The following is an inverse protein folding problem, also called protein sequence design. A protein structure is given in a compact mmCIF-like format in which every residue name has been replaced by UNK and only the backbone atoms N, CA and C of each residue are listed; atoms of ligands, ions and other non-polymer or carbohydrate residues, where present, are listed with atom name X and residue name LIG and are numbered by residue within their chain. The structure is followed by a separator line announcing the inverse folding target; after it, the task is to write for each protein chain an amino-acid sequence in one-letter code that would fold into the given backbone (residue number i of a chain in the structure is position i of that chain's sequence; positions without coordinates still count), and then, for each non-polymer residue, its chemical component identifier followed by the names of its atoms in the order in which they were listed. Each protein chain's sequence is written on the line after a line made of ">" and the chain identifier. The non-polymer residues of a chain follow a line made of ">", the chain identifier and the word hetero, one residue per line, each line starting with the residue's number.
data_IF_620666106882
#
_entry.id   IF_620666106882
#
_cell.length_a   1.000
_cell.length_b   1.000
_cell.length_c   1.000
_cell.angle_alpha   90.00
_cell.angle_beta   90.00
_cell.angle_gamma   90.00
#
_symmetry.space_group_name_H-M   'P 1'
#
loop_
_entity.id
_entity.type
_entity.pdbx_description
1 polymer ?
#
# COMPACT_ATOMS: atom_id res chain seq x y z
N UNK A 1 6.10 -14.29 -10.15
CA UNK A 1 6.62 -13.74 -9.63
C UNK A 1 6.79 -13.56 -8.05
N UNK A 2 7.75 -13.34 -7.60
CA UNK A 2 8.21 -12.55 -5.92
C UNK A 2 7.47 -11.17 -5.78
N UNK A 3 6.14 -11.55 -5.37
CA UNK A 3 6.30 -9.54 -4.84
C UNK A 3 5.76 -9.62 -3.87
N UNK A 4 6.06 -8.28 -2.69
CA UNK A 4 6.26 -7.55 -1.94
C UNK A 4 5.50 -6.97 -2.03
N UNK A 5 4.74 -6.16 -1.43
CA UNK A 5 3.55 -5.31 -0.93
C UNK A 5 3.85 -4.68 0.77
N UNK A 6 4.51 -3.60 0.63
CA UNK A 6 4.21 -2.56 2.31
C UNK A 6 3.54 -1.58 2.55
N UNK A 7 2.62 -1.85 3.73
CA UNK A 7 2.35 -0.49 3.59
C UNK A 7 2.18 0.55 4.07
N UNK A 8 1.30 1.41 5.26
CA UNK A 8 1.44 2.39 4.87
C UNK A 8 2.71 3.30 5.70
N UNK A 9 3.49 3.93 5.21
CA UNK A 9 4.53 4.65 5.52
C UNK A 9 4.62 5.26 6.14
N UNK A 10 4.64 5.16 7.70
CA UNK A 10 4.21 6.78 8.54
C UNK A 10 6.11 7.25 9.14
N UNK A 11 5.69 8.41 8.46
CA UNK A 11 6.60 9.47 8.81
C UNK A 11 8.05 9.10 8.96
N UNK A 12 9.16 9.52 9.80
CA UNK A 12 10.42 9.23 9.42
C UNK A 12 11.14 8.52 9.93
N UNK A 13 10.27 7.48 11.13
CA UNK A 13 10.63 6.17 11.36
C UNK A 13 9.85 5.31 10.17
N UNK A 14 9.01 5.34 9.66
CA UNK A 14 8.54 4.65 8.50
C UNK A 14 9.47 4.53 7.23
N UNK A 15 10.36 5.53 7.00
CA UNK A 15 11.29 5.62 5.69
C UNK A 15 12.65 5.50 6.36
N UNK A 16 13.02 5.52 7.72
CA UNK A 16 14.40 5.07 7.73
C UNK A 16 14.10 3.75 8.06
N UNK A 17 13.31 2.67 8.38
CA UNK A 17 13.22 1.13 8.29
C UNK A 17 13.05 1.04 6.59
N UNK A 18 12.49 1.64 6.21
CA UNK A 18 12.20 0.82 4.72
C UNK A 18 13.94 1.21 3.71
N UNK A 19 14.18 2.50 4.04
CA UNK A 19 15.42 2.64 3.41
C UNK A 19 16.79 1.58 4.29
N UNK A 20 16.46 1.11 5.30
CA UNK A 20 17.49 0.23 5.89
C UNK A 20 17.41 -1.05 5.58
N UNK A 21 15.67 -1.32 5.65
CA UNK A 21 15.68 -3.01 5.87
C UNK A 21 15.26 -3.38 4.24
N UNK A 22 14.77 -3.18 3.44
CA UNK A 22 14.10 -3.10 2.05
C UNK A 22 15.48 -3.32 1.08
N UNK A 23 16.07 -3.33 1.19
CA UNK A 23 17.64 -3.76 -0.16
C UNK A 23 18.49 -5.28 0.40
N UNK A 24 18.75 -5.25 1.68
CA UNK A 24 18.61 -6.75 1.87
C UNK A 24 17.28 -7.76 1.57
N UNK A 25 15.86 -7.30 2.00
CA UNK A 25 15.09 -7.82 1.95
C UNK A 25 14.60 -8.16 1.20
N UNK A 26 14.59 -7.41 -0.20
CA UNK A 26 14.95 -7.99 -2.00
C UNK A 26 15.79 -9.21 -1.94
N UNK A 27 17.11 -8.63 -1.15
CA UNK A 27 18.06 -9.99 -1.96
C UNK A 27 17.33 -11.45 -1.20
N UNK A 28 17.51 -11.32 0.09
CA UNK A 28 17.14 -12.40 0.81
C UNK A 28 15.89 -13.21 0.30
N UNK A 29 14.67 -12.50 0.27
CA UNK A 29 13.17 -13.24 -0.44
C UNK A 29 13.66 -13.02 -1.66
N UNK A 30 14.74 -12.64 -2.90
CA UNK A 30 14.42 -12.53 -4.13
C UNK A 30 13.44 -11.58 -4.66
N UNK A 31 13.20 -10.84 -3.89
CA UNK A 31 12.08 -10.42 -5.27
C UNK A 31 12.04 -9.43 -6.31
N UNK A 32 11.28 -9.84 -6.90
CA UNK A 32 10.53 -9.56 -8.60
C UNK A 32 10.91 -8.27 -8.42
N UNK A 33 9.50 -7.75 -7.77
CA UNK A 33 8.97 -6.70 -7.36
C UNK A 33 8.10 -6.08 -6.29
N UNK A 34 8.41 -5.29 -5.56
CA UNK A 34 8.04 -3.90 -4.84
C UNK A 34 7.10 -2.79 -4.89
N UNK A 35 5.66 -3.05 -3.73
CA UNK A 35 5.55 -1.83 -4.44
C UNK A 35 5.02 -1.33 -2.49
N UNK A 36 5.31 -0.19 -2.36
CA UNK A 36 5.16 0.29 -1.09
C UNK A 36 4.00 1.65 -1.19
N UNK A 37 3.11 1.31 -0.10
CA UNK A 37 2.44 2.82 0.33
C UNK A 37 3.27 4.01 0.87
N UNK A 38 3.34 5.43 0.56
CA UNK A 38 3.75 5.80 0.96
C UNK A 38 3.13 7.34 1.13
N UNK A 39 1.57 7.02 1.47
CA UNK A 39 0.63 8.01 1.81
C UNK A 39 0.74 8.76 2.79
N UNK A 40 1.70 8.34 4.02
CA UNK A 40 2.13 9.38 5.72
C UNK A 40 3.29 9.43 5.51
N UNK A 41 4.15 9.38 4.66
CA UNK A 41 5.39 8.98 4.60
C UNK A 41 5.95 10.81 4.86
N UNK A 42 5.19 11.74 4.85
CA UNK A 42 5.91 13.29 4.94
C UNK A 42 5.09 13.99 6.14
N UNK A 43 5.77 13.72 7.34
CA UNK A 43 5.07 14.28 9.00
C UNK A 43 3.72 13.52 8.74
N UNK A 44 3.81 12.52 8.60
CA UNK A 44 2.17 11.70 9.14
C UNK A 44 1.25 11.98 7.78
N UNK A 45 1.23 12.72 6.67
CA UNK A 45 0.51 13.26 6.05
C UNK A 45 0.96 13.63 4.54
N UNK A 46 0.61 13.28 3.73
CA UNK A 46 1.05 12.79 2.25
C UNK A 46 2.81 12.71 1.58
N UNK A 47 3.07 12.71 0.87
CA UNK A 47 4.79 12.85 0.41
C UNK A 47 5.21 13.62 -0.68
N UNK A 48 6.15 14.26 -0.12
CA UNK A 48 6.70 14.68 -1.03
C UNK A 48 7.81 14.06 -2.13
N UNK A 49 8.14 14.48 -3.06
CA UNK A 49 8.82 14.15 -4.30
C UNK A 49 10.48 13.82 -3.61
N UNK A 50 11.07 14.83 -2.71
CA UNK A 50 11.83 14.24 -2.01
C UNK A 50 12.27 12.63 -1.19
N UNK A 51 10.99 12.69 -0.69
CA UNK A 51 11.22 11.40 0.06
C UNK A 51 9.99 10.49 -0.67
N UNK A 52 9.45 10.94 -1.08
CA UNK A 52 9.24 9.88 -2.63
C UNK A 52 10.58 8.72 -3.32
N UNK A 53 11.61 9.81 -3.54
CA UNK A 53 12.88 9.78 -4.13
C UNK A 53 13.61 8.48 -3.08
N UNK A 54 13.59 8.82 -1.81
CA UNK A 54 14.09 8.76 -0.80
C UNK A 54 13.27 6.57 -0.79
N UNK A 55 12.56 6.19 -1.12
CA UNK A 55 11.59 5.07 -1.03
C UNK A 55 11.91 4.41 -2.46
N UNK A 56 11.94 4.95 -3.21
CA UNK A 56 12.37 4.55 -4.84
C UNK A 56 13.97 3.92 -4.81
N UNK A 57 14.86 4.93 -4.35
CA UNK A 57 16.08 4.49 -4.13
C UNK A 57 16.33 3.69 -3.48
N UNK A 58 15.84 3.42 -2.28
CA UNK A 58 15.26 2.45 -1.42
C UNK A 58 15.19 0.99 -2.28
N UNK A 59 15.13 0.81 -3.59
CA UNK A 59 14.13 -0.31 -4.31
C UNK A 59 12.41 -0.63 -4.01
N UNK A 60 11.99 0.37 -3.60
CA UNK A 60 10.53 0.31 -4.34
C UNK A 60 10.33 0.18 -5.75
N UNK A 61 9.74 -0.37 -6.07
CA UNK A 61 9.29 -0.42 -7.82
C UNK A 61 8.12 0.78 -8.27
N UNK A 62 7.30 0.76 -7.20
CA UNK A 62 6.50 1.68 -7.13
C UNK A 62 5.73 1.84 -5.66
N UNK A 63 5.04 3.34 -6.26
CA UNK A 63 4.68 3.99 -4.40
C UNK A 63 3.18 4.12 -4.72
N UNK A 64 2.27 3.67 -4.39
CA UNK A 64 0.68 3.79 -3.93
C UNK A 64 0.55 5.07 -2.70
N UNK A 65 -0.07 5.73 -3.12
CA UNK A 65 -0.33 6.73 -2.43
C UNK A 65 -1.73 6.50 -1.25
N UNK A 66 -3.01 7.38 -1.32
CA UNK A 66 -3.83 6.79 -0.47
C UNK A 66 -4.83 8.34 -0.26
N UNK A 67 -5.89 8.27 0.87
CA UNK A 67 -6.63 9.48 0.69
C UNK A 67 -5.54 10.85 1.05
N UNK A 68 -4.59 10.74 1.62
CA UNK A 68 -3.47 11.46 1.72
C UNK A 68 -2.77 12.33 0.32
N UNK A 69 -3.35 11.52 -0.91
CA UNK A 69 -2.08 11.91 -2.04
C UNK A 69 -1.87 13.51 -2.26
N UNK A 70 -2.32 13.91 -1.87
CA UNK A 70 -2.31 15.76 -2.08
C UNK A 70 -1.76 16.57 -0.91
N UNK A 71 -1.94 16.34 0.04
CA UNK A 71 -1.97 17.04 1.55
C UNK A 71 -0.53 17.61 1.37
N UNK A 72 0.72 17.75 0.48
CA UNK A 72 1.55 17.89 0.14
C UNK A 72 1.71 18.34 -0.81
N UNK A 73 1.57 19.80 -1.04
CA UNK A 73 1.38 20.50 -1.87
C UNK A 73 2.72 20.06 -3.36
N UNK A 74 3.47 19.75 -3.20
CA UNK A 74 4.88 18.89 -3.60
C UNK A 74 4.22 17.83 -4.79
N UNK A 75 3.33 17.54 -3.49
CA UNK A 75 3.30 16.04 -4.89
C UNK A 75 2.41 16.51 -6.00
N UNK A 76 1.33 17.25 -6.04
CA UNK A 76 0.70 17.81 -7.15
C UNK A 76 1.27 18.30 -8.46
N UNK A 77 2.33 18.84 -8.04
CA UNK A 77 3.63 19.43 -8.93
C UNK A 77 4.63 17.64 -9.41
N UNK A 78 4.55 17.17 -8.57
CA UNK A 78 6.17 16.26 -8.91
C UNK A 78 5.12 14.99 -9.60
N UNK A 79 4.01 14.38 -9.10
CA UNK A 79 3.70 13.36 -9.57
C UNK A 79 3.74 12.74 -11.43
N UNK A 80 3.81 14.06 -12.12
CA UNK A 80 3.48 13.57 -13.52
C UNK A 80 5.11 13.44 -13.73
N UNK A 81 6.16 14.10 -12.79
CA UNK A 81 7.23 13.56 -13.67
C UNK A 81 7.71 12.27 -12.93
N UNK A 82 6.97 12.29 -12.28
CA UNK A 82 7.81 10.17 -11.71
C UNK A 82 6.48 9.03 -12.14
N UNK A 83 6.70 8.86 -13.21
CA UNK A 83 6.03 7.67 -13.61
C UNK A 83 5.72 5.99 -12.59
N UNK A 84 6.86 6.03 -11.80
CA UNK A 84 6.04 5.26 -10.89
C UNK A 84 5.79 5.56 -9.59
N UNK A 85 5.02 6.65 -9.56
CA UNK A 85 4.03 6.99 -8.27
C UNK A 85 2.65 7.09 -8.84
N UNK A 86 1.71 6.33 -8.20
CA UNK A 86 0.15 6.07 -8.96
C UNK A 86 -0.60 6.69 -7.21
N UNK A 87 -1.87 7.30 -7.74
CA UNK A 87 -2.68 7.87 -6.78
C UNK A 87 -4.19 7.10 -6.85
N UNK A 88 -5.03 7.47 -5.81
CA UNK A 88 -6.45 6.65 -6.29
C UNK A 88 -6.87 6.76 -7.39
N UNK A 89 -7.51 5.79 -8.28
CA UNK A 89 -8.19 5.81 -9.34
C UNK A 89 -9.63 6.91 -9.52
N UNK A 90 -9.81 6.50 -8.17
CA UNK A 90 -11.40 7.25 -8.02
C UNK A 90 -11.26 8.60 -7.11
N UNK A 91 -9.98 9.12 -6.93
CA UNK A 91 -9.51 10.30 -6.13
C UNK A 91 -10.38 11.82 -6.95
N UNK A 92 -10.38 11.64 -7.72
CA UNK A 92 -10.50 13.30 -9.09
C UNK A 92 -10.52 12.86 -10.58
N UNK A 93 -11.08 13.45 -11.61
CA UNK A 93 -10.83 13.14 -13.22
C UNK A 93 -9.93 14.47 -13.06
N UNK A 94 -9.75 15.47 -12.25
CA UNK A 94 -9.06 16.66 -12.54
C UNK A 94 -7.73 16.90 -11.85
N UNK A 95 -7.27 15.45 -10.81
CA UNK A 95 -6.22 15.30 -9.89
C UNK A 95 -5.24 14.34 -10.62
N UNK A 96 -4.18 15.57 -10.92
CA UNK A 96 -2.75 14.62 -12.04
C UNK A 96 -2.43 13.60 -11.73
N UNK A 97 -1.29 12.62 -12.04
CA UNK A 97 -1.02 11.49 -11.54
C UNK A 97 -2.24 10.70 -12.43
N UNK A 98 -1.81 8.84 -12.10
CA UNK A 98 -2.55 8.20 -13.05
C UNK A 98 -2.65 7.34 -11.26
N UNK A 99 -4.10 6.50 -11.96
CA UNK A 99 -4.79 5.22 -10.61
C UNK A 99 -4.07 3.86 -10.78
N UNK A 100 -3.79 4.08 -12.23
CA UNK A 100 -3.38 2.11 -12.45
C UNK A 100 -2.10 2.33 -14.22
N UNK A 101 -1.29 1.67 -13.73
CA UNK A 101 -0.33 1.75 -14.42
C UNK A 101 0.67 0.12 -14.72
N UNK A 102 0.80 -0.35 -15.92
CA UNK A 102 1.60 -1.35 -16.17
C UNK A 102 3.02 -1.11 -16.35
N UNK A 103 3.66 -1.94 -15.06
CA UNK A 103 5.02 -1.78 -14.52
C UNK A 103 5.92 -2.90 -15.45
N UNK A 104 7.23 -2.35 -16.32
CA UNK A 104 8.12 -3.77 -16.21
C UNK A 104 8.98 -4.04 -14.75
N UNK A 105 8.68 -5.57 -15.10
CA UNK A 105 9.68 -6.52 -14.32
C UNK A 105 10.80 -7.38 -14.89
N UNK A 106 11.15 -7.54 -14.02
CA UNK A 106 12.76 -8.57 -14.91
C UNK A 106 12.40 -9.17 -15.15
N UNK A 107 13.09 -9.71 -16.41
CA UNK A 107 12.58 -11.07 -17.28
C UNK A 107 11.89 -11.07 -18.57
N UNK A 108 11.47 -9.48 -18.44
CA UNK A 108 10.10 -8.65 -19.67
C UNK A 108 8.70 -9.17 -19.33
N UNK A 109 8.97 -9.77 -17.74
CA UNK A 109 7.25 -9.57 -16.82
C UNK A 109 6.77 -8.56 -16.70
N UNK A 110 5.38 -7.99 -16.50
CA UNK A 110 4.79 -7.19 -16.53
C UNK A 110 3.95 -7.10 -15.36
N UNK A 111 3.76 -6.09 -14.64
CA UNK A 111 3.26 -6.17 -13.03
C UNK A 111 2.17 -4.64 -13.52
N UNK A 112 0.93 -5.04 -13.32
CA UNK A 112 -0.05 -3.73 -13.23
C UNK A 112 -0.45 -3.64 -11.82
N UNK A 113 -0.09 -2.59 -11.46
CA UNK A 113 -0.35 -1.82 -10.25
C UNK A 113 -1.51 -0.89 -10.37
N UNK A 114 -2.61 -0.87 -9.53
CA UNK A 114 -4.05 0.03 -9.32
C UNK A 114 -4.08 0.16 -7.89
N UNK A 115 -4.91 1.68 -7.79
CA UNK A 115 -5.43 1.94 -6.45
C UNK A 115 -6.65 2.52 -6.04
N UNK A 116 -7.30 2.36 -5.68
CA UNK A 116 -8.83 2.58 -5.01
C UNK A 116 -8.84 3.08 -3.46
N UNK A 117 -9.45 4.09 -3.83
CA UNK A 117 -10.32 4.90 -2.37
C UNK A 117 -11.79 3.85 -1.76
N UNK A 118 -11.92 3.45 -0.69
CA UNK A 118 -13.15 3.18 -0.62
C UNK A 118 -14.68 4.33 -0.22
N UNK A 119 -15.38 4.07 0.49
CA UNK A 119 -16.52 5.08 0.75
C UNK A 119 -16.49 5.38 2.00
N UNK A 120 -16.58 3.95 2.60
CA UNK A 120 -17.09 3.89 4.14
C UNK A 120 -16.54 4.46 5.57
N UNK A 121 -16.83 5.34 5.88
CA UNK A 121 -16.39 6.12 6.83
C UNK A 121 -14.90 6.76 6.56
N UNK A 122 -14.68 7.00 5.31
CA UNK A 122 -13.61 7.89 4.39
C UNK A 122 -14.09 9.69 4.85
N UNK A 123 -12.57 10.06 4.61
CA UNK A 123 -13.20 11.39 4.66
C UNK A 123 -14.00 12.57 4.04
N UNK A 124 -14.52 11.58 2.90
CA UNK A 124 -15.42 12.52 1.72
C UNK A 124 -16.03 10.71 1.41
N UNK A 125 -17.34 11.00 0.56
CA UNK A 125 -17.36 10.44 -0.73
C UNK A 125 -16.96 10.13 -1.62
N UNK A 126 -16.02 9.24 -2.35
CA UNK A 126 -15.23 9.04 -3.82
C UNK A 126 -16.23 8.65 -4.82
N UNK A 127 -15.47 8.68 -6.02
CA UNK A 127 -16.43 7.67 -6.33
C UNK A 127 -16.10 6.12 -6.54
N UNK A 128 -16.97 5.88 -7.57
CA UNK A 128 -17.05 4.05 -7.06
C UNK A 128 -15.95 3.51 -7.46
N UNK A 129 -15.36 2.90 -6.79
CA UNK A 129 -14.25 1.81 -6.89
C UNK A 129 -14.41 1.03 -7.71
N UNK A 130 -15.24 -0.01 -7.22
CA UNK A 130 -15.90 -1.37 -7.98
C UNK A 130 -16.04 -0.74 -9.22
N UNK A 131 -16.78 -0.01 -10.13
CA UNK A 131 -16.76 0.39 -11.67
C UNK A 131 -14.93 0.98 -12.35
N UNK A 132 -13.94 1.44 -11.42
CA UNK A 132 -13.25 2.35 -11.42
C UNK A 132 -11.85 0.82 -11.81
N UNK A 133 -12.11 -0.25 -10.80
CA UNK A 133 -11.22 -1.60 -10.79
C UNK A 133 -11.70 -2.35 -12.01
N UNK A 134 -13.04 -2.46 -12.01
CA UNK A 134 -13.61 -3.55 -12.97
C UNK A 134 -12.77 -3.16 -14.80
N UNK A 135 -12.87 -1.68 -14.79
CA UNK A 135 -12.55 -0.93 -16.25
C UNK A 135 -11.04 -1.34 -16.66
N UNK A 136 -10.52 -1.11 -15.29
CA UNK A 136 -8.91 -1.51 -15.52
C UNK A 136 -8.25 -2.92 -15.79
N UNK A 137 -9.12 -3.86 -14.49
CA UNK A 137 -9.24 -5.21 -15.03
C UNK A 137 -9.55 -5.89 -16.20
N UNK A 138 -10.45 -5.35 -17.24
CA UNK A 138 -11.12 -5.45 -18.54
C UNK A 138 -9.98 -5.18 -19.35
N UNK A 139 -9.73 -4.48 -19.17
CA UNK A 139 -8.31 -3.57 -20.33
C UNK A 139 -6.78 -4.23 -20.21
N UNK A 140 -6.67 -5.10 -19.08
CA UNK A 140 -5.30 -5.96 -18.25
C UNK A 140 -5.49 -7.06 -18.11
N UNK A 141 -5.95 -8.07 -18.87
CA UNK A 141 -6.14 -9.34 -18.35
C UNK A 141 -5.03 -10.12 -17.94
N UNK A 142 -5.06 -10.52 -16.68
CA UNK A 142 -4.04 -11.39 -16.44
C UNK A 142 -3.73 -12.73 -16.82
N UNK A 143 -2.17 -13.22 -16.87
CA UNK A 143 -1.99 -14.32 -17.65
C UNK A 143 -1.40 -14.46 -19.49
N UNK A 144 -1.82 -12.93 -19.23
CA UNK A 144 -1.48 -12.43 -20.95
C UNK A 144 -0.85 -10.96 -21.16
N UNK A 145 -1.78 -9.90 -20.85
CA UNK A 145 -0.65 -8.35 -21.20
C UNK A 145 -0.06 -8.28 -19.86
N UNK A 146 -0.42 -8.69 -18.68
CA UNK A 146 0.24 -8.54 -17.08
C UNK A 146 -0.09 -10.05 -16.80
N UNK A 147 1.71 -10.27 -16.42
CA UNK A 147 2.11 -11.90 -15.34
C UNK A 147 1.57 -11.38 -14.32
N UNK A 148 0.82 -10.18 -13.76
CA UNK A 148 0.40 -9.80 -12.44
C UNK A 148 -0.69 -8.68 -12.05
N UNK A 149 -1.17 -8.81 -10.92
CA UNK A 149 -2.07 -7.32 -10.84
C UNK A 149 -2.07 -7.23 -9.68
N UNK A 150 -2.09 -6.09 -9.00
CA UNK A 150 -2.03 -5.44 -7.55
C UNK A 150 -3.36 -4.95 -7.65
N UNK A 151 -3.87 -4.60 -6.57
CA UNK A 151 -4.55 -3.75 -6.02
C UNK A 151 -4.37 -3.31 -5.05
N UNK A 152 -4.35 -1.98 -4.58
CA UNK A 152 -4.25 -1.71 -3.21
C UNK A 152 -5.89 -0.56 -3.01
N UNK A 153 -6.29 -1.32 -1.96
CA UNK A 153 -7.76 -1.00 -1.69
C UNK A 153 -7.61 0.03 -0.27
N UNK A 154 -7.22 1.01 -0.25
CA UNK A 154 -7.03 2.40 0.59
C UNK A 154 -8.43 2.50 0.91
N UNK A 155 -9.11 1.94 2.21
CA UNK A 155 -10.06 2.45 3.17
C UNK A 155 -10.55 1.97 4.40
N UNK A 156 -11.04 2.34 5.17
CA UNK A 156 -11.46 1.87 6.54
C UNK A 156 -12.35 0.80 6.75
N UNK A 157 -13.50 0.74 6.20
CA UNK A 157 -14.38 -0.46 6.27
C UNK A 157 -13.99 -2.27 5.76
N UNK A 158 -13.53 -3.19 6.98
CA UNK A 158 -13.90 -4.17 6.56
C UNK A 158 -14.11 -5.02 5.47
N UNK A 159 -15.88 -4.37 5.50
CA UNK A 159 -16.31 -5.17 4.49
C UNK A 159 -16.05 -4.50 3.00
N UNK A 160 -16.12 -3.53 2.95
CA UNK A 160 -15.51 -3.01 1.72
C UNK A 160 -14.76 -3.63 1.28
N UNK A 161 -13.14 -3.71 2.12
CA UNK A 161 -12.04 -4.58 1.68
C UNK A 161 -12.52 -5.78 0.93
N UNK A 162 -13.08 -6.62 1.91
CA UNK A 162 -13.74 -8.06 1.58
C UNK A 162 -14.30 -8.34 0.97
N UNK A 163 -15.48 -6.92 0.17
CA UNK A 163 -16.11 -7.07 -0.99
C UNK A 163 -15.28 -6.83 -2.41
N UNK A 164 -14.46 -6.06 -2.12
CA UNK A 164 -13.82 -5.87 -3.35
C UNK A 164 -12.58 -6.81 -3.71
N UNK A 165 -12.46 -7.95 -2.82
CA UNK A 165 -11.63 -8.96 -2.76
C UNK A 165 -11.82 -10.11 -3.42
N UNK A 166 -13.31 -10.42 -3.16
CA UNK A 166 -14.35 -11.27 -3.75
C UNK A 166 -14.64 -10.43 -5.13
N UNK A 167 -15.24 -9.47 -5.32
CA UNK A 167 -15.23 -8.83 -6.57
C UNK A 167 -14.23 -8.88 -7.86
N UNK A 168 -12.70 -9.07 -6.73
CA UNK A 168 -11.72 -8.91 -7.99
C UNK A 168 -11.21 -10.72 -8.08
N UNK A 169 -11.55 -11.39 -7.54
CA UNK A 169 -11.39 -13.25 -7.32
C UNK A 169 -11.13 -13.52 -8.81
N UNK A 170 -9.85 -14.52 -8.83
CA UNK A 170 -9.60 -14.83 -10.02
C UNK A 170 -9.44 -13.84 -11.46
N UNK A 171 -9.54 -12.33 -11.44
CA UNK A 171 -9.33 -11.31 -12.24
C UNK A 171 -8.32 -10.22 -11.20
N UNK A 172 -7.50 -10.39 -10.35
CA UNK A 172 -6.36 -9.72 -9.82
C UNK A 172 -5.65 -10.84 -9.12
N UNK A 173 -4.29 -10.18 -8.93
CA UNK A 173 -3.38 -11.47 -8.55
C UNK A 173 -3.17 -11.20 -7.25
N UNK A 174 -3.50 -9.90 -6.96
CA UNK A 174 -3.05 -9.67 -5.31
C UNK A 174 -4.26 -8.41 -4.94
N UNK A 175 -5.17 -8.47 -4.06
CA UNK A 175 -5.74 -7.50 -3.66
C UNK A 175 -5.11 -7.27 -2.02
N UNK A 176 -4.55 -6.33 -1.64
CA UNK A 176 -4.18 -6.03 -0.53
C UNK A 176 -5.15 -4.47 0.52
N UNK A 177 -5.50 -4.23 1.16
CA UNK A 177 -6.24 -3.34 1.96
C UNK A 177 -4.97 -2.37 2.57
N UNK A 178 -4.86 -0.94 3.15
CA UNK A 178 -4.52 -0.40 3.77
C UNK A 178 -5.45 0.57 4.26
N UNK A 179 -4.56 1.67 4.73
CA UNK A 179 -5.47 2.84 5.65
C UNK A 179 -5.47 2.41 7.20
N UNK A 180 -5.42 1.53 7.55
CA UNK A 180 -6.06 1.29 8.97
C UNK A 180 -4.73 1.26 10.00
N UNK A 181 -3.73 1.01 9.28
CA UNK A 181 -2.55 0.85 10.06
C UNK A 181 -2.36 -0.30 10.71
N UNK A 182 -2.69 -1.34 11.03
CA UNK A 182 -3.22 -2.13 11.93
C UNK A 182 -3.11 -3.73 11.01
N UNK A 183 -1.78 -4.40 11.06
CA UNK A 183 -2.18 -5.60 9.83
C UNK A 183 -3.16 -6.73 10.66
N UNK A 184 -3.98 -6.91 9.43
CA UNK A 184 -4.82 -8.10 9.70
C UNK A 184 -4.27 -9.84 9.82
N UNK A 185 -4.62 -10.65 10.19
CA UNK A 185 -4.19 -12.30 10.40
C UNK A 185 -5.01 -12.46 9.03
N UNK A 186 -5.48 -12.25 8.08
CA UNK A 186 -6.25 -13.07 7.45
C UNK A 186 -5.34 -13.17 6.10
N UNK A 187 -4.80 -13.09 5.67
CA UNK A 187 -4.10 -13.43 4.91
C UNK A 187 -4.29 -14.90 3.96
N UNK A 188 -4.84 -14.98 2.87
CA UNK A 188 -4.98 -16.13 2.21
C UNK A 188 -5.37 -16.10 0.96
N UNK A 189 -5.59 -17.37 0.12
CA UNK A 189 -5.19 -17.13 -1.51
C UNK A 189 -7.19 -17.61 -1.57
N UNK A 190 -7.87 -16.71 -2.29
CA UNK A 190 -9.21 -17.05 -2.65
C UNK A 190 -9.33 -18.07 -3.42
N UNK A 191 -10.67 -18.37 -3.98
CA UNK A 191 -10.41 -19.68 -4.52
C UNK A 191 -10.62 -19.68 -6.32
N UNK A 192 -10.74 -18.35 -6.81
CA UNK A 192 -9.84 -17.91 -7.56
C UNK A 192 -8.39 -17.42 -8.37
N UNK A 193 -7.57 -17.68 -7.16
CA UNK A 193 -6.37 -17.61 -7.16
C UNK A 193 -6.05 -16.40 -6.95
N UNK A 194 -6.43 -15.34 -6.30
CA UNK A 194 -6.21 -13.98 -6.08
C UNK A 194 -5.50 -14.23 -4.12
N UNK A 195 -4.19 -13.89 -4.11
CA UNK A 195 -3.98 -13.43 -2.63
C UNK A 195 -4.64 -12.41 -2.19
N UNK A 196 -5.17 -12.08 -1.04
CA UNK A 196 -6.15 -11.20 0.14
C UNK A 196 -5.12 -11.07 0.75
N UNK A 197 -5.52 -9.54 1.48
CA UNK A 197 -5.44 -9.62 3.21
C UNK A 197 -6.13 -8.28 3.39
N UNK A 198 -7.10 -8.12 4.40
CA UNK A 198 -8.12 -7.16 4.93
C UNK A 198 -6.92 -5.73 4.69
N UNK A 199 -6.26 -5.92 5.93
CA UNK A 199 -4.87 -4.89 5.78
C UNK A 199 -3.81 -5.11 5.81
N UNK A 200 -2.43 -4.44 5.13
CA UNK A 200 -1.13 -4.91 5.62
C UNK A 200 -0.35 -4.64 6.81
N UNK A 201 -1.27 -3.51 7.39
CA UNK A 201 -0.47 -2.55 8.18
C UNK A 201 0.64 -1.23 7.70
N UNK A 202 0.70 -0.98 8.92
CA UNK A 202 1.66 0.47 9.00
C UNK A 202 3.17 0.11 9.11
N UNK A 203 3.77 1.06 8.00
CA UNK A 203 5.25 0.65 8.41
C UNK A 203 6.04 1.96 9.09
N UNK A 204 5.95 1.53 10.17
CA UNK A 204 6.38 2.61 11.17
C UNK A 204 6.51 2.34 12.27
N UNK A 205 6.12 2.95 13.57
CA UNK A 205 5.96 3.11 14.82
C UNK A 205 4.76 2.38 15.60
N UNK A 206 4.99 1.14 16.19
CA UNK A 206 3.65 0.72 16.81
C UNK A 206 3.73 1.08 18.29
N UNK A 207 4.86 1.43 18.84
CA UNK A 207 4.38 2.38 20.41
C UNK A 207 4.06 3.36 19.83
N UNK A 208 2.91 3.52 19.29
CA UNK A 208 2.01 4.73 18.98
C UNK A 208 0.36 4.56 19.27
N UNK A 209 -0.39 5.55 18.91
CA UNK A 209 -1.77 5.03 18.24
C UNK A 209 -1.79 5.94 17.12
N UNK A 210 -1.35 4.78 15.91
CA UNK A 210 -2.01 4.92 14.40
C UNK A 210 -0.72 5.24 13.85
N UNK A 211 0.02 5.46 14.51
CA UNK A 211 1.89 6.15 14.15
C UNK A 211 2.00 7.66 14.80
N UNK A 212 0.79 8.16 15.34
CA UNK A 212 1.12 9.36 16.02
C UNK A 212 1.68 9.22 17.45
N UNK A 213 2.27 10.47 18.07
CA UNK A 213 2.62 10.42 19.31
C UNK A 213 1.47 10.85 20.31
N UNK A 214 1.44 9.71 21.70
CA UNK A 214 0.08 9.00 21.89
C UNK A 214 -0.09 9.95 22.64
N UNK A 215 0.17 11.20 22.91
CA UNK A 215 -0.27 12.21 24.08
C UNK A 215 -1.35 12.96 23.28
N UNK A 216 -1.45 13.74 21.87
CA UNK A 216 -2.25 14.09 21.90
C UNK A 216 -3.76 13.06 21.17
N UNK A 217 -3.58 12.36 20.84
CA UNK A 217 -4.55 11.48 20.71
C UNK A 217 -5.52 10.92 21.59
N UNK A 218 -4.55 10.61 22.52
CA UNK A 218 -5.24 9.83 24.08
C UNK A 218 -6.14 11.26 24.38
N UNK A 219 -5.62 12.57 24.55
CA UNK A 219 -6.26 13.68 25.31
C UNK A 219 -7.49 14.08 24.33
N UNK A 220 -7.65 13.57 23.12
CA UNK A 220 -8.54 14.31 22.27
C UNK A 220 -9.77 13.40 22.77
N UNK A 221 -9.33 11.91 23.12
CA UNK A 221 -10.16 10.93 23.32
C UNK A 221 -10.50 11.20 24.73
N UNK A 222 -10.17 11.27 25.59
CA UNK A 222 -10.31 11.51 27.15
C UNK A 222 -11.04 12.30 27.09
N UNK A 223 -10.74 13.71 26.89
CA UNK A 223 -11.30 15.24 26.97
C UNK A 223 -11.70 16.19 26.18
N UNK A 224 -12.39 15.43 25.16
CA UNK A 224 -12.45 16.01 24.01
C UNK A 224 -12.15 17.51 22.93
N UNK A 225 -11.06 17.49 23.77
CA UNK A 225 -10.38 18.84 23.28
C UNK A 225 -9.04 18.75 22.79
N UNK A 226 -8.48 19.14 21.86
CA UNK A 226 -7.13 19.57 21.04
C UNK A 226 -6.32 20.24 22.37
N UNK A 227 -5.09 20.30 22.11
CA UNK A 227 -4.13 21.14 22.88
C UNK A 227 -2.61 21.26 21.80
N UNK A 228 -2.74 20.43 20.87
CA UNK A 228 -1.09 19.84 19.86
C UNK A 228 -1.79 19.92 18.83
N UNK A 229 -1.16 19.91 17.61
CA UNK A 229 -1.32 19.14 16.32
C UNK A 229 -0.52 17.80 16.56
N UNK A 230 -1.42 16.77 15.83
CA UNK A 230 -0.43 15.36 15.90
C UNK A 230 0.83 15.54 15.52
N UNK A 231 1.66 14.72 15.65
CA UNK A 231 3.11 14.55 15.14
C UNK A 231 3.50 12.92 15.41
N UNK A 232 3.97 12.57 13.98
CA UNK A 232 4.16 11.18 13.97
C UNK A 232 5.38 10.80 15.01
N UNK A 233 5.37 9.63 15.62
CA UNK A 233 6.07 8.83 16.34
C UNK A 233 7.13 8.55 15.89
N UNK A 234 8.40 8.19 16.45
CA UNK A 234 9.44 8.53 16.15
C UNK A 234 10.52 7.16 16.77
N UNK A 235 10.55 6.41 17.50
CA UNK A 235 10.70 5.21 18.06
C UNK A 235 11.06 4.23 16.84
N UNK A 236 11.71 2.69 17.28
CA UNK A 236 11.63 1.92 16.38
C UNK A 236 10.63 1.65 15.88
N UNK A 237 10.51 0.98 14.08
CA UNK A 237 9.52 0.99 13.68
C UNK A 237 9.30 -0.67 13.10
N UNK A 238 8.09 -1.11 13.37
CA UNK A 238 8.04 -2.66 12.52
C UNK A 238 7.70 -2.00 10.91
N UNK A 239 7.94 -2.57 10.12
CA UNK A 239 7.60 -2.93 8.73
C UNK A 239 6.96 -4.13 8.18
N UNK A 240 5.67 -3.90 8.30
CA UNK A 240 4.16 -4.75 7.62
C UNK A 240 4.24 -4.64 6.25
N UNK A 241 3.44 -5.84 6.22
CA UNK A 241 3.38 -5.91 4.84
C UNK A 241 2.89 -7.28 3.77
N UNK A 242 2.82 -7.37 2.89
CA UNK A 242 2.24 -8.87 2.40
C UNK A 242 2.95 -9.47 1.43
N UNK A 243 3.90 -10.47 1.82
CA UNK A 243 4.72 -11.35 0.20
C UNK A 243 3.59 -12.39 -0.30
N UNK A 244 3.64 -12.39 -1.86
CA UNK A 244 3.01 -13.41 -2.91
C UNK A 244 4.19 -13.92 -3.65
N UNK A 245 3.55 -15.08 -4.08
CA UNK A 245 3.97 -15.64 -4.71
C UNK A 245 3.02 -15.77 -6.06
N UNK A 246 3.48 -15.50 -7.44
CA UNK A 246 2.61 -15.94 -8.31
C UNK A 246 3.06 -16.93 -9.32
N UNK A 247 2.29 -17.54 -10.59
CA UNK A 247 2.42 -18.04 -11.35
C UNK A 247 2.44 -17.21 -12.08
N UNK A 248 3.75 -16.92 -13.36
CA UNK A 248 3.91 -15.85 -14.33
C UNK A 248 2.82 -16.68 -15.89
N UNK A 249 2.51 -17.48 -15.85
CA UNK A 249 1.96 -17.98 -17.06
C UNK A 249 0.13 -17.52 -16.71
N UNK A 250 -0.32 -18.21 -15.77
CA UNK A 250 -1.48 -17.67 -15.30
C UNK A 250 -1.72 -16.28 -14.23
N UNK A 251 -1.08 -16.35 -13.73
CA UNK A 251 -1.09 -14.46 -12.97
C UNK A 251 -1.22 -14.87 -11.69
N UNK A 252 -2.19 -16.41 -11.38
CA UNK A 252 -2.58 -16.42 -10.03
C UNK A 252 -1.37 -16.53 -8.78
N UNK A 253 -2.30 -16.35 -7.54
CA UNK A 253 -0.93 -16.33 -6.64
C UNK A 253 -0.94 -17.89 -6.12
N UNK A 254 -0.03 -18.15 -5.80
CA UNK A 254 0.55 -19.67 -5.41
C UNK A 254 0.34 -19.44 -4.10
N UNK A 255 1.25 -18.74 -3.35
CA UNK A 255 1.39 -18.29 -1.56
C UNK A 255 1.38 -17.07 -1.48
N UNK A 256 0.89 -16.85 -0.54
CA UNK A 256 0.72 -15.65 0.32
C UNK A 256 1.37 -15.77 1.85
N UNK A 257 1.71 -14.83 2.80
CA UNK A 257 2.59 -14.51 3.89
C UNK A 257 2.20 -13.03 4.44
N UNK A 258 1.94 -12.93 5.41
CA UNK A 258 1.87 -11.73 5.73
C UNK A 258 3.64 -11.49 6.67
N UNK A 259 4.02 -10.44 6.50
CA UNK A 259 5.19 -9.63 6.75
C UNK A 259 4.86 -8.68 7.98
N UNK A 260 5.98 -8.84 8.85
CA UNK A 260 6.04 -7.81 10.39
C UNK A 260 7.66 -8.06 10.67
N UNK A 261 8.66 -7.23 10.52
CA UNK A 261 10.23 -6.99 10.25
C UNK A 261 10.08 -5.55 11.39
N UNK A 262 11.46 -6.23 12.31
CA UNK A 262 11.67 -4.88 13.20
C UNK A 262 10.85 -4.55 14.51
N UNK A 263 10.77 -3.72 15.04
CA UNK A 263 10.43 -3.02 15.98
C UNK A 263 9.45 -4.07 16.99
N UNK A 264 8.35 -3.85 16.89
CA UNK A 264 7.74 -4.17 18.18
C UNK A 264 6.77 -5.37 17.93
N UNK A 265 5.98 -5.49 16.87
CA UNK A 265 4.86 -6.26 16.74
C UNK A 265 5.38 -7.99 16.41
N UNK A 266 5.07 -8.57 16.79
CA UNK A 266 5.44 -10.41 16.53
C UNK A 266 6.03 -10.48 14.92
N UNK A 267 7.36 -10.63 14.63
CA UNK A 267 8.05 -11.08 13.88
C UNK A 267 7.13 -12.26 12.49
N UNK A 268 7.38 -12.09 11.79
CA UNK A 268 6.82 -12.82 10.50
C UNK A 268 7.71 -12.40 8.82
N UNK A 269 8.41 -13.51 8.45
CA UNK A 269 8.33 -13.12 7.33
C UNK A 269 8.83 -14.63 6.42
N UNK A 270 9.00 -14.25 5.45
CA UNK A 270 8.41 -15.43 4.24
C UNK A 270 9.12 -17.14 4.74
N UNK A 271 9.19 -17.96 4.75
CA UNK A 271 9.55 -19.53 4.89
C UNK A 271 10.60 -20.22 3.85
#
# INVERSE_FOLDING_TARGET
>A
MRILFLGDVMGRAGRAAITTHLPRLRDEWRLDFVVVNGENATGGMGLSGAHAKILLDAGADVLTLGDHAFDQKDMMAFIDSEPRIIRPLNFSKAAPGVGARVFNAPGGRKVLVAQVLGQVFMKRPFDDPFSAVDSVLRQHPMGGMVQASLIDVHCEATSEKMAMGHFCDGRASIVVGTHTHVPTADAMVLPGGTAYQTDAGMCGDYNSVIGMEKTEPLRRFITGMPKARFSPATEEATLSGLFVVTDDRTGKATRVEMIRTGGRLQQAAPA
#
